data_IF_956703893734
#
_entry.id   IF_956703893734
#
_cell.length_a   1.000
_cell.length_b   1.000
_cell.length_c   1.000
_cell.angle_alpha   90.00
_cell.angle_beta   90.00
_cell.angle_gamma   90.00
#
_symmetry.space_group_name_H-M   'P 1'
#
loop_
_entity.id
_entity.type
_entity.pdbx_description
1 polymer ?
#
# COMPACT_ATOMS: atom_id res chain seq x y z
N UNK A 1 10.86 54.33 -18.47
CA UNK A 1 10.65 54.64 -19.17
C UNK A 1 10.30 53.43 -20.38
N UNK A 2 8.95 52.98 -21.45
CA UNK A 2 8.18 51.97 -21.96
C UNK A 2 7.77 52.97 -23.23
N UNK A 3 7.29 52.01 -24.35
CA UNK A 3 7.95 51.19 -25.32
C UNK A 3 8.21 52.01 -26.84
N UNK A 4 8.22 51.90 -27.39
CA UNK A 4 7.25 50.97 -28.62
C UNK A 4 7.67 50.07 -29.07
N UNK A 5 6.42 49.81 -30.56
CA UNK A 5 5.98 47.65 -30.76
C UNK A 5 6.44 46.91 -31.53
N UNK A 6 5.67 45.71 -31.38
CA UNK A 6 6.45 44.77 -32.52
C UNK A 6 5.04 44.92 -33.66
N UNK A 7 5.14 43.75 -34.84
CA UNK A 7 4.55 43.30 -35.41
C UNK A 7 5.26 42.27 -36.67
N UNK A 8 5.08 41.06 -36.91
CA UNK A 8 3.92 40.34 -36.58
C UNK A 8 4.09 38.67 -37.89
N UNK A 9 3.23 37.58 -37.22
CA UNK A 9 3.14 37.17 -37.98
C UNK A 9 1.80 36.44 -38.99
N UNK A 10 1.72 36.27 -40.42
CA UNK A 10 1.82 35.10 -41.15
C UNK A 10 1.77 34.80 -41.80
N UNK A 11 2.24 33.30 -42.77
CA UNK A 11 0.68 32.27 -42.89
C UNK A 11 1.17 31.28 -43.57
N UNK A 12 0.13 30.09 -43.29
CA UNK A 12 0.27 29.21 -44.00
C UNK A 12 0.08 29.01 -45.36
N UNK A 13 1.08 27.88 -46.09
CA UNK A 13 -0.24 26.61 -47.23
C UNK A 13 0.26 25.58 -47.65
N UNK A 14 -0.33 25.28 -48.00
CA UNK A 14 -0.60 23.60 -47.79
C UNK A 14 -0.42 22.67 -49.51
N UNK A 15 -0.29 21.36 -49.39
CA UNK A 15 -0.44 20.89 -50.46
C UNK A 15 -0.51 20.80 -51.84
N UNK A 16 0.64 19.92 -52.40
CA UNK A 16 0.43 18.98 -53.67
C UNK A 16 0.99 17.81 -53.57
N UNK A 17 1.22 16.57 -53.65
CA UNK A 17 0.49 15.48 -54.66
C UNK A 17 1.81 15.83 -55.74
N UNK A 18 2.22 14.77 -56.19
CA UNK A 18 1.89 12.86 -56.08
C UNK A 18 3.57 12.07 -56.16
N UNK A 19 3.50 10.51 -56.93
CA UNK A 19 3.07 9.48 -56.50
C UNK A 19 4.82 8.79 -56.75
N UNK A 20 4.79 7.67 -56.12
CA UNK A 20 5.19 6.27 -56.55
C UNK A 20 5.09 4.80 -56.24
N UNK A 21 4.85 4.12 -56.02
CA UNK A 21 4.31 2.57 -55.47
C UNK A 21 5.41 1.52 -55.17
N UNK A 22 5.42 0.90 -53.71
CA UNK A 22 5.39 -0.71 -53.25
C UNK A 22 6.60 -1.25 -54.44
N UNK A 23 7.27 -1.86 -53.47
CA UNK A 23 6.87 -3.65 -53.64
C UNK A 23 7.08 -4.11 -52.17
N UNK A 24 7.08 -5.55 -52.09
CA UNK A 24 6.90 -6.78 -51.54
C UNK A 24 7.78 -7.79 -51.59
N UNK A 25 8.50 -8.17 -50.46
CA UNK A 25 9.02 -9.77 -50.10
C UNK A 25 10.06 -9.57 -49.18
N UNK A 26 10.52 -9.89 -48.38
CA UNK A 26 9.83 -11.95 -47.75
C UNK A 26 10.97 -12.69 -47.75
N UNK A 27 11.20 -12.80 -46.20
CA UNK A 27 11.81 -14.15 -45.40
C UNK A 27 13.39 -14.23 -46.27
N UNK A 28 13.96 -15.12 -45.22
CA UNK A 28 15.07 -15.85 -45.02
C UNK A 28 16.55 -15.62 -45.79
N UNK A 29 17.66 -16.26 -44.87
CA UNK A 29 19.03 -15.85 -45.46
C UNK A 29 20.17 -16.10 -44.27
N UNK A 30 20.59 -17.09 -43.98
CA UNK A 30 21.42 -17.49 -43.17
C UNK A 30 23.63 -16.93 -43.38
N UNK A 31 23.59 -17.27 -42.61
CA UNK A 31 25.48 -17.41 -42.55
C UNK A 31 26.55 -16.23 -43.12
N UNK A 32 27.52 -16.19 -41.83
CA UNK A 32 28.75 -15.82 -41.98
C UNK A 32 29.55 -16.15 -43.28
N UNK A 33 30.58 -14.62 -43.20
CA UNK A 33 32.07 -14.74 -43.80
C UNK A 33 33.10 -13.95 -42.64
N UNK A 34 34.28 -13.94 -42.43
CA UNK A 34 35.28 -14.08 -41.06
C UNK A 34 36.68 -12.90 -41.92
N UNK A 35 36.76 -12.58 -40.62
CA UNK A 35 38.22 -12.37 -40.50
C UNK A 35 39.19 -10.94 -41.33
N UNK A 36 40.28 -10.97 -40.82
CA UNK A 36 41.16 -10.69 -39.70
C UNK A 36 41.71 -9.66 -38.95
N UNK A 37 42.47 -9.59 -37.78
CA UNK A 37 43.64 -8.82 -37.11
C UNK A 37 43.26 -7.59 -35.98
N UNK A 38 43.92 -7.71 -34.81
CA UNK A 38 45.44 -7.69 -34.45
C UNK A 38 45.65 -8.38 -33.21
N UNK A 39 46.57 -8.79 -32.98
CA UNK A 39 47.68 -9.56 -31.38
C UNK A 39 47.51 -8.73 -30.30
N UNK A 40 47.16 -9.21 -29.40
CA UNK A 40 47.84 -10.12 -27.55
C UNK A 40 49.02 -8.37 -27.08
N UNK A 41 49.25 -9.06 -25.83
CA UNK A 41 49.26 -10.55 -24.82
C UNK A 41 48.62 -10.20 -23.14
N UNK A 42 48.61 -11.23 -22.76
CA UNK A 42 48.50 -11.40 -20.99
C UNK A 42 48.76 -12.79 -21.51
N UNK A 43 50.01 -13.16 -20.12
CA UNK A 43 50.05 -14.82 -20.18
C UNK A 43 49.00 -15.91 -19.34
N UNK A 44 49.13 -17.45 -19.58
CA UNK A 44 48.33 -18.05 -19.02
C UNK A 44 48.86 -19.19 -18.17
N UNK A 45 48.12 -20.00 -17.72
CA UNK A 45 48.10 -21.23 -17.27
C UNK A 45 47.25 -21.83 -16.28
N UNK A 46 46.74 -23.06 -15.84
CA UNK A 46 46.74 -24.14 -17.45
C UNK A 46 45.18 -25.37 -16.81
N UNK A 47 44.58 -25.41 -17.66
CA UNK A 47 43.46 -26.53 -17.98
C UNK A 47 44.12 -27.66 -18.51
N UNK A 48 43.92 -28.83 -18.11
CA UNK A 48 43.94 -30.36 -18.58
C UNK A 48 42.48 -31.34 -18.33
N UNK A 49 42.38 -32.40 -18.82
CA UNK A 49 43.04 -32.89 -19.97
C UNK A 49 41.65 -33.40 -20.88
N UNK A 50 42.15 -33.87 -22.32
CA UNK A 50 41.32 -34.05 -23.64
C UNK A 50 40.38 -35.14 -23.12
N UNK A 51 39.46 -35.52 -24.27
CA UNK A 51 38.69 -36.05 -24.28
C UNK A 51 39.18 -37.22 -25.13
N UNK A 52 38.83 -38.59 -25.34
CA UNK A 52 38.50 -39.72 -26.17
C UNK A 52 37.12 -40.15 -26.22
N UNK A 53 36.88 -40.72 -27.78
CA UNK A 53 35.73 -41.69 -27.87
C UNK A 53 35.72 -42.94 -27.87
N UNK A 54 34.81 -43.59 -27.68
CA UNK A 54 34.64 -44.94 -28.40
C UNK A 54 32.85 -45.60 -28.16
N UNK A 55 32.76 -45.41 -29.57
CA UNK A 55 30.98 -46.25 -29.41
C UNK A 55 30.83 -47.72 -29.59
N UNK A 56 30.18 -48.25 -28.95
CA UNK A 56 29.95 -49.69 -28.96
C UNK A 56 28.61 -50.17 -28.48
N UNK A 57 27.87 -51.13 -29.09
CA UNK A 57 26.46 -51.56 -29.04
C UNK A 57 26.31 -52.55 -27.85
N UNK A 58 25.23 -52.52 -27.32
CA UNK A 58 24.33 -53.73 -26.97
C UNK A 58 24.38 -54.18 -25.01
N UNK A 59 23.71 -53.72 -24.29
CA UNK A 59 23.31 -54.79 -23.78
C UNK A 59 23.45 -55.36 -21.94
N UNK A 60 22.77 -54.05 -21.01
CA UNK A 60 22.78 -54.25 -19.83
C UNK A 60 23.72 -54.42 -18.33
N UNK A 61 23.34 -53.91 -17.64
CA UNK A 61 23.70 -53.82 -16.30
C UNK A 61 25.06 -54.10 -15.29
N UNK A 62 25.25 -53.53 -14.48
CA UNK A 62 24.93 -52.83 -12.81
C UNK A 62 25.45 -51.64 -12.36
N UNK A 63 24.59 -51.08 -11.39
CA UNK A 63 24.76 -50.46 -10.47
C UNK A 63 25.75 -49.49 -10.29
N UNK A 64 25.50 -48.46 -10.43
CA UNK A 64 26.03 -47.22 -8.91
C UNK A 64 25.60 -45.43 -9.42
N UNK A 65 24.74 -45.13 -8.26
CA UNK A 65 24.77 -43.89 -8.12
C UNK A 65 23.38 -43.40 -9.16
N UNK A 66 22.44 -42.62 -9.22
CA UNK A 66 22.00 -41.69 -8.05
C UNK A 66 21.01 -41.42 -6.92
N UNK A 67 21.14 -41.80 -6.07
CA UNK A 67 19.69 -41.56 -4.96
C UNK A 67 19.79 -40.55 -4.22
N UNK A 68 18.84 -39.47 -5.34
CA UNK A 68 18.40 -38.07 -4.93
C UNK A 68 16.97 -38.19 -4.41
N UNK A 69 17.59 -38.00 -2.93
CA UNK A 69 16.16 -38.13 -1.96
C UNK A 69 15.28 -37.23 -2.57
N UNK A 70 14.07 -37.65 -2.31
CA UNK A 70 12.34 -37.18 -2.51
C UNK A 70 12.50 -36.70 -1.01
N UNK A 71 12.94 -35.72 -0.83
CA UNK A 71 12.98 -34.49 0.25
C UNK A 71 11.18 -34.39 0.04
N UNK A 72 10.55 -34.57 0.60
CA UNK A 72 9.31 -34.45 0.38
C UNK A 72 8.80 -32.78 0.91
N UNK A 73 8.30 -31.96 -0.27
CA UNK A 73 7.72 -30.52 -0.23
C UNK A 73 6.77 -30.13 0.74
N UNK A 74 7.18 -30.33 1.66
CA UNK A 74 6.83 -29.17 2.75
C UNK A 74 6.09 -28.27 2.20
N UNK A 75 4.64 -27.47 2.32
CA UNK A 75 4.74 -26.22 1.32
C UNK A 75 4.69 -25.23 2.15
N UNK A 76 6.37 -24.44 2.40
CA UNK A 76 6.68 -23.58 2.85
C UNK A 76 6.22 -22.09 2.58
N UNK A 77 5.82 -21.77 2.84
CA UNK A 77 4.52 -20.59 2.73
C UNK A 77 5.43 -19.17 2.10
N UNK A 78 7.11 -19.67 2.89
CA UNK A 78 8.27 -18.07 2.83
C UNK A 78 9.50 -18.98 2.07
N UNK A 79 10.25 -18.18 2.09
CA UNK A 79 11.36 -18.15 1.91
C UNK A 79 12.79 -18.75 2.62
N UNK A 80 13.74 -19.74 2.94
CA UNK A 80 14.42 -19.90 3.63
C UNK A 80 15.45 -19.03 3.81
N UNK A 81 16.32 -18.92 4.61
CA UNK A 81 17.54 -18.07 4.92
C UNK A 81 18.36 -18.16 3.81
N UNK A 82 19.12 -17.05 3.43
CA UNK A 82 19.81 -16.88 1.98
C UNK A 82 19.43 -17.13 0.79
N UNK A 83 17.89 -17.39 0.35
CA UNK A 83 17.48 -17.12 -0.60
C UNK A 83 16.95 -15.54 -1.08
N UNK A 84 17.27 -16.15 -2.75
CA UNK A 84 16.41 -14.74 -3.19
C UNK A 84 15.10 -13.89 -3.07
N UNK A 85 14.91 -13.01 -2.71
CA UNK A 85 13.52 -12.87 -2.52
C UNK A 85 13.22 -11.15 -2.68
N UNK A 86 12.79 -10.90 -4.14
CA UNK A 86 12.49 -10.18 -4.60
C UNK A 86 12.33 -10.68 -6.38
N UNK A 87 11.25 -11.01 -6.65
CA UNK A 87 11.52 -11.61 -8.10
C UNK A 87 9.61 -11.61 -8.46
N UNK A 88 8.98 -11.10 -7.90
CA UNK A 88 7.27 -10.69 -7.89
C UNK A 88 6.36 -10.08 -6.79
N UNK A 89 5.36 -9.62 -7.58
CA UNK A 89 4.13 -9.21 -6.17
C UNK A 89 3.61 -9.93 -5.47
N UNK A 90 3.89 -11.47 -6.59
CA UNK A 90 2.69 -12.94 -5.90
C UNK A 90 3.88 -13.62 -4.95
N UNK A 91 5.19 -13.17 -5.16
CA UNK A 91 6.13 -14.21 -4.10
C UNK A 91 5.78 -14.12 -2.65
N UNK A 92 6.65 -16.00 -2.28
CA UNK A 92 6.52 -15.96 -0.96
C UNK A 92 7.75 -14.76 -0.63
N UNK A 93 7.33 -14.18 1.18
CA UNK A 93 8.42 -13.31 1.59
C UNK A 93 9.05 -14.15 2.27
N UNK A 94 10.37 -13.56 2.94
CA UNK A 94 11.04 -14.60 3.93
C UNK A 94 10.28 -14.81 5.21
N UNK A 95 11.03 -16.46 5.77
CA UNK A 95 10.66 -16.98 6.91
C UNK A 95 11.37 -15.99 8.03
N UNK A 96 9.94 -16.07 9.03
CA UNK A 96 10.57 -15.25 10.36
C UNK A 96 11.40 -16.09 11.14
N UNK A 97 12.32 -15.29 11.88
CA UNK A 97 12.79 -13.81 12.07
C UNK A 97 13.35 -12.88 10.82
N UNK A 98 14.14 -13.55 9.69
CA UNK A 98 14.62 -13.25 8.84
C UNK A 98 14.00 -11.98 7.58
N UNK A 99 14.21 -11.20 7.21
CA UNK A 99 14.11 -10.12 6.58
C UNK A 99 14.89 -9.98 5.31
N UNK A 100 14.05 -9.45 4.15
CA UNK A 100 14.72 -9.21 3.02
C UNK A 100 15.47 -8.08 2.70
N UNK A 101 16.67 -8.33 2.35
CA UNK A 101 17.91 -7.44 2.19
C UNK A 101 18.25 -7.23 0.96
N UNK A 102 18.40 -5.94 -0.01
CA UNK A 102 18.84 -5.73 -1.67
C UNK A 102 19.72 -5.12 -1.64
N UNK A 103 20.40 -5.47 -2.21
CA UNK A 103 21.74 -5.07 -3.09
C UNK A 103 22.11 -4.44 -4.50
N UNK A 104 21.18 -4.26 -5.09
CA UNK A 104 20.73 -4.28 -6.25
C UNK A 104 19.13 -4.12 -6.91
N UNK A 105 19.16 -3.73 -8.17
CA UNK A 105 17.60 -4.36 -9.26
C UNK A 105 17.60 -5.72 -8.59
N UNK A 106 18.54 -6.24 -9.28
CA UNK A 106 18.65 -7.84 -9.68
C UNK A 106 18.86 -9.13 -8.79
N UNK A 107 19.54 -8.03 -7.28
CA UNK A 107 19.94 -8.74 -6.50
C UNK A 107 19.31 -8.60 -5.05
N UNK A 108 19.18 -9.87 -4.06
CA UNK A 108 18.14 -9.33 -2.87
C UNK A 108 18.39 -10.88 -1.85
N UNK A 109 18.13 -10.85 -1.13
CA UNK A 109 18.58 -12.40 -0.14
C UNK A 109 18.00 -12.20 1.46
N UNK A 110 17.15 -13.11 1.53
CA UNK A 110 16.99 -13.21 3.16
C UNK A 110 18.12 -13.53 4.18
N UNK A 111 17.81 -12.67 5.54
CA UNK A 111 19.09 -12.13 6.26
C UNK A 111 18.23 -12.34 7.71
N UNK A 112 19.29 -13.05 8.52
CA UNK A 112 19.14 -12.24 10.06
C UNK A 112 19.15 -11.27 10.26
N UNK A 113 20.47 -10.71 9.66
CA UNK A 113 20.64 -8.93 10.17
C UNK A 113 21.42 -8.45 8.62
N UNK A 114 20.98 -7.23 8.72
CA UNK A 114 21.32 -6.57 7.15
C UNK A 114 23.36 -6.83 7.08
N UNK A 115 24.03 -7.20 6.63
CA UNK A 115 24.91 -7.34 5.76
C UNK A 115 25.83 -5.96 5.98
N UNK A 116 26.87 -6.06 6.66
CA UNK A 116 27.93 -5.12 6.78
C UNK A 116 28.33 -3.96 5.46
N UNK A 117 28.15 -5.14 4.71
CA UNK A 117 28.87 -4.07 3.25
C UNK A 117 27.89 -3.17 2.52
N UNK A 118 28.44 -2.04 2.75
CA UNK A 118 27.97 -0.81 2.20
C UNK A 118 27.23 -0.61 0.70
N UNK A 119 27.72 -2.04 -0.16
CA UNK A 119 26.98 -2.55 -1.50
C UNK A 119 25.53 -3.08 -1.52
N UNK A 120 25.13 -3.17 -0.13
CA UNK A 120 23.85 -3.45 0.23
C UNK A 120 23.07 -2.58 0.68
N UNK A 121 22.08 -2.22 -0.10
CA UNK A 121 21.19 -1.16 1.03
C UNK A 121 20.62 -1.66 2.09
N UNK A 122 21.80 -1.54 2.86
CA UNK A 122 21.12 -1.56 4.39
C UNK A 122 21.11 -0.62 5.47
N UNK A 123 20.81 0.44 4.28
CA UNK A 123 19.91 1.58 5.10
C UNK A 123 19.22 1.05 6.07
N UNK A 124 18.64 1.29 7.46
CA UNK A 124 17.64 1.53 8.37
C UNK A 124 16.13 1.62 7.36
N UNK A 125 16.17 0.50 6.62
CA UNK A 125 15.02 0.62 5.68
C UNK A 125 13.51 0.72 6.94
N UNK A 126 13.05 2.38 6.40
CA UNK A 126 12.38 2.82 7.09
C UNK A 126 11.24 1.90 7.27
N UNK A 127 10.99 1.64 8.68
CA UNK A 127 10.07 0.72 9.33
C UNK A 127 9.11 1.35 9.78
N UNK A 128 7.92 0.82 8.95
CA UNK A 128 6.30 1.85 9.08
C UNK A 128 5.46 0.77 9.55
N UNK A 129 4.95 1.65 10.96
CA UNK A 129 3.74 0.89 11.42
C UNK A 129 2.39 1.43 11.63
N UNK A 130 1.21 0.71 11.06
CA UNK A 130 0.28 1.41 10.97
C UNK A 130 -0.65 1.25 11.58
N UNK A 131 -1.09 2.20 12.73
CA UNK A 131 -2.43 2.05 13.67
C UNK A 131 -3.53 2.05 13.35
N UNK A 132 -4.32 1.10 13.19
CA UNK A 132 -5.73 1.22 13.11
C UNK A 132 -6.51 0.86 14.55
N UNK A 133 -7.13 1.50 14.96
CA UNK A 133 -8.24 1.58 16.71
C UNK A 133 -9.59 1.87 16.23
N UNK A 134 -10.04 0.44 17.05
CA UNK A 134 -11.25 0.33 16.42
C UNK A 134 -12.04 0.23 18.01
N UNK A 135 -12.85 0.32 18.81
CA UNK A 135 -13.72 -0.68 19.76
C UNK A 135 -15.26 -1.41 19.27
N UNK A 136 -15.65 -2.50 20.16
CA UNK A 136 -16.85 -3.08 20.61
C UNK A 136 -17.79 -3.70 19.79
N UNK A 137 -16.86 -3.72 18.05
CA UNK A 137 -16.89 -4.55 16.94
C UNK A 137 -16.53 -4.34 15.59
N UNK A 138 -15.89 -5.39 14.57
CA UNK A 138 -15.27 -4.73 13.64
C UNK A 138 -16.78 -4.81 12.37
N UNK A 139 -16.05 -3.72 11.54
CA UNK A 139 -16.87 -3.76 10.16
C UNK A 139 -17.11 -5.31 9.79
N UNK A 140 -18.36 -5.35 8.58
CA UNK A 140 -18.42 -6.93 7.47
C UNK A 140 -17.67 -6.56 6.56
N UNK A 141 -17.23 -5.56 6.03
CA UNK A 141 -15.99 -5.81 5.31
C UNK A 141 -14.53 -5.76 5.72
N UNK A 142 -14.37 -6.05 6.96
CA UNK A 142 -12.93 -6.53 7.96
C UNK A 142 -11.95 -7.09 7.06
N UNK A 143 -12.55 -8.31 6.61
CA UNK A 143 -12.03 -9.51 6.08
C UNK A 143 -11.05 -8.68 4.75
N UNK A 144 -12.02 -7.70 3.62
CA UNK A 144 -11.14 -6.94 2.37
C UNK A 144 -10.55 -5.96 3.20
N UNK A 145 -10.76 -5.33 3.80
CA UNK A 145 -9.86 -4.75 4.33
C UNK A 145 -7.98 -5.12 4.71
N UNK A 146 -8.41 -6.37 5.78
CA UNK A 146 -7.16 -7.05 6.32
C UNK A 146 -6.20 -7.45 4.67
N UNK A 147 -7.17 -8.06 4.02
CA UNK A 147 -6.67 -8.55 2.61
C UNK A 147 -5.76 -7.68 1.72
N UNK A 148 -6.99 -6.73 1.99
CA UNK A 148 -5.53 -5.44 1.30
C UNK A 148 -4.28 -4.92 1.80
N UNK A 149 -4.72 -5.30 3.59
CA UNK A 149 -3.34 -4.62 4.49
C UNK A 149 -2.16 -5.87 4.04
N UNK A 150 -2.74 -6.75 3.59
CA UNK A 150 -1.45 -8.30 3.84
C UNK A 150 -0.32 -8.22 2.16
N UNK A 151 -1.21 -7.45 1.42
CA UNK A 151 0.04 -7.10 0.11
C UNK A 151 0.85 -6.10 0.15
N UNK A 152 0.66 -5.47 1.72
CA UNK A 152 1.80 -4.48 1.97
C UNK A 152 2.92 -4.32 2.77
N UNK A 153 3.42 -5.69 1.76
CA UNK A 153 4.72 -6.52 2.86
C UNK A 153 5.81 -5.31 3.62
N UNK A 154 6.20 -4.33 3.40
CA UNK A 154 6.82 -3.46 3.48
C UNK A 154 6.25 -2.39 4.77
N UNK A 155 5.15 -2.70 5.60
CA UNK A 155 4.39 -2.26 5.77
C UNK A 155 3.77 -3.01 7.47
N UNK A 156 4.02 -2.83 8.54
CA UNK A 156 3.10 -3.85 9.68
C UNK A 156 1.99 -2.64 9.96
N UNK A 157 1.11 -3.52 10.23
CA UNK A 157 -0.23 -3.16 10.75
C UNK A 157 -0.33 -3.55 12.50
N UNK A 158 -1.15 -2.61 12.79
CA UNK A 158 -1.56 -2.40 14.59
C UNK A 158 -2.65 -2.54 14.80
N UNK A 159 -3.53 -3.64 14.55
CA UNK A 159 -5.53 -3.70 14.92
C UNK A 159 -5.27 -3.81 16.51
N UNK A 160 -5.56 -2.30 17.12
CA UNK A 160 -5.85 -2.49 18.33
C UNK A 160 -7.20 -2.05 19.02
N UNK A 161 -7.51 -2.86 19.32
CA UNK A 161 -9.43 -3.62 19.87
C UNK A 161 -9.58 -4.27 21.48
N UNK A 162 -10.36 -4.08 21.64
CA UNK A 162 -11.06 -5.09 22.67
C UNK A 162 -11.26 -6.39 22.43
N UNK A 163 -11.67 -6.59 20.87
CA UNK A 163 -12.35 -7.55 20.26
C UNK A 163 -11.19 -7.87 18.74
N UNK A 164 -11.35 -8.90 18.98
CA UNK A 164 -10.21 -9.68 17.71
C UNK A 164 -11.18 -9.62 16.63
N UNK A 165 -10.64 -9.86 15.14
CA UNK A 165 -11.66 -9.49 14.60
C UNK A 165 -11.57 -11.16 14.10
N UNK A 166 -12.90 -12.07 13.23
CA UNK A 166 -12.94 -13.04 13.17
C UNK A 166 -12.24 -13.23 11.76
N UNK A 167 -10.95 -13.42 11.83
CA UNK A 167 -10.21 -13.53 10.20
C UNK A 167 -8.92 -14.20 10.07
N UNK A 168 -8.39 -14.44 9.58
CA UNK A 168 -6.59 -14.62 9.45
C UNK A 168 -6.13 -13.62 9.56
N UNK A 169 -5.09 -13.75 10.30
CA UNK A 169 -4.15 -12.71 10.12
C UNK A 169 -2.65 -12.55 9.40
N UNK A 170 -2.67 -11.85 8.21
CA UNK A 170 -1.28 -12.30 7.31
C UNK A 170 -0.14 -11.64 8.52
N UNK A 171 0.86 -12.27 8.12
CA UNK A 171 2.81 -11.47 8.56
C UNK A 171 3.01 -10.28 9.35
N UNK A 172 2.19 -9.61 8.58
CA UNK A 172 2.34 -7.65 8.54
C UNK A 172 1.26 -7.11 9.14
N UNK A 173 0.27 -8.08 9.69
CA UNK A 173 -0.98 -7.74 10.53
C UNK A 173 -0.68 -8.10 12.32
N UNK A 174 -0.90 -7.47 12.85
CA UNK A 174 -0.73 -7.36 14.43
C UNK A 174 -1.72 -7.39 15.23
N UNK A 175 -2.30 -8.25 15.61
CA UNK A 175 -3.54 -7.75 16.94
C UNK A 175 -2.57 -6.68 17.64
N UNK A 176 -3.30 -6.23 18.81
CA UNK A 176 -3.20 -5.25 20.19
C UNK A 176 -4.11 -5.31 20.86
N UNK A 177 -4.42 -6.51 21.61
CA UNK A 177 -5.55 -6.28 22.55
C UNK A 177 -5.50 -4.80 23.58
N UNK A 178 -5.99 -3.93 23.53
CA UNK A 178 -6.41 -3.03 24.26
C UNK A 178 -7.67 -2.61 24.36
N UNK A 179 -8.02 -2.68 25.63
CA UNK A 179 -9.70 -2.25 26.19
C UNK A 179 -9.67 -1.24 26.39
N UNK A 180 -11.36 -0.48 26.04
CA UNK A 180 -11.43 0.64 26.18
C UNK A 180 -11.17 1.02 27.54
N UNK A 181 -11.12 0.43 29.06
CA UNK A 181 -10.68 0.81 30.10
C UNK A 181 -9.14 1.33 29.91
N UNK A 182 -8.34 0.35 29.14
CA UNK A 182 -7.03 0.33 29.11
C UNK A 182 -6.50 1.85 28.40
N UNK A 183 -7.10 1.64 27.11
CA UNK A 183 -7.04 3.45 26.65
C UNK A 183 -7.11 4.22 27.17
N UNK A 184 -7.92 4.60 28.01
CA UNK A 184 -8.60 5.40 29.09
C UNK A 184 -7.24 5.88 30.28
N UNK A 185 -6.60 4.40 30.95
CA UNK A 185 -5.63 4.35 31.65
C UNK A 185 -4.21 5.05 30.85
N UNK A 186 -3.43 4.60 29.60
CA UNK A 186 -2.73 5.14 28.44
C UNK A 186 -2.97 6.75 28.64
N UNK A 187 -4.21 7.00 28.34
CA UNK A 187 -4.37 8.84 27.96
C UNK A 187 -3.96 9.37 29.90
N UNK A 188 -4.85 8.96 30.56
CA UNK A 188 -3.98 9.09 31.75
C UNK A 188 -2.27 9.25 32.45
N UNK A 189 -1.60 8.01 32.15
CA UNK A 189 -0.52 7.77 32.20
C UNK A 189 0.71 8.30 31.18
N UNK A 190 0.06 8.47 29.92
CA UNK A 190 1.51 9.09 29.14
C UNK A 190 1.06 10.05 28.66
N UNK A 191 -0.37 10.96 28.26
CA UNK A 191 -0.90 12.16 28.16
C UNK A 191 -1.10 13.03 29.59
N UNK A 192 -1.31 12.61 30.46
CA UNK A 192 -1.49 13.36 31.97
C UNK A 192 -2.51 14.32 31.93
N UNK A 193 -3.38 12.96 31.25
CA UNK A 193 -5.19 13.57 31.31
C UNK A 193 -6.32 12.78 31.22
N UNK A 194 -6.89 13.43 32.40
CA UNK A 194 -7.89 12.42 33.07
C UNK A 194 -9.23 12.11 32.53
N UNK A 195 -9.47 11.20 30.77
CA UNK A 195 -10.67 11.35 30.47
C UNK A 195 -11.64 10.72 31.07
N UNK A 196 -12.76 11.18 32.01
CA UNK A 196 -13.47 10.63 32.81
C UNK A 196 -14.29 9.65 32.15
N UNK A 197 -14.72 10.19 31.08
CA UNK A 197 -15.77 9.33 30.52
C UNK A 197 -15.62 10.04 28.34
N UNK A 198 -16.14 9.16 27.69
CA UNK A 198 -16.03 9.14 26.00
C UNK A 198 -17.76 9.33 26.04
N UNK A 199 -18.42 10.22 25.43
CA UNK A 199 -19.90 10.68 24.41
C UNK A 199 -19.86 10.55 23.08
N UNK A 200 -20.85 10.09 22.51
CA UNK A 200 -20.98 10.46 21.15
C UNK A 200 -22.18 11.32 21.12
N UNK A 201 -22.27 12.43 19.91
CA UNK A 201 -22.66 13.42 20.30
C UNK A 201 -24.05 13.19 19.48
N UNK A 202 -24.05 12.35 18.63
CA UNK A 202 -25.38 11.86 17.63
C UNK A 202 -26.30 11.06 18.51
N UNK A 203 -25.60 10.53 19.59
CA UNK A 203 -26.94 9.46 20.44
C UNK A 203 -26.94 7.97 19.90
N UNK A 204 -26.41 8.38 18.50
CA UNK A 204 -25.96 6.77 17.88
C UNK A 204 -24.83 6.19 18.49
N UNK A 205 -24.50 5.32 19.87
CA UNK A 205 -24.02 4.13 19.38
C UNK A 205 -24.41 3.39 18.06
N UNK A 206 -22.93 3.11 17.49
CA UNK A 206 -22.88 1.92 16.55
C UNK A 206 -23.85 0.65 17.34
N UNK A 207 -23.98 -0.19 16.75
CA UNK A 207 -24.90 -1.25 17.42
C UNK A 207 -23.08 -1.88 17.94
N UNK A 208 -21.80 -1.61 17.53
CA UNK A 208 -21.06 -1.57 18.42
C UNK A 208 -20.26 -0.79 19.58
N UNK A 209 -21.23 -0.12 20.53
CA UNK A 209 -20.83 0.35 21.12
C UNK A 209 -20.20 2.22 21.54
N UNK A 210 -19.43 2.25 22.45
CA UNK A 210 -18.81 3.54 23.09
C UNK A 210 -18.37 4.61 21.57
N UNK A 211 -18.73 5.55 21.29
CA UNK A 211 -18.16 6.73 20.32
C UNK A 211 -16.50 6.55 20.13
N UNK A 212 -16.73 6.14 18.75
CA UNK A 212 -15.64 5.78 17.92
C UNK A 212 -15.41 6.43 17.48
N UNK A 213 -15.76 7.77 17.53
CA UNK A 213 -15.91 9.07 16.74
C UNK A 213 -14.78 9.84 17.81
N UNK A 214 -15.23 9.95 19.12
CA UNK A 214 -14.09 10.44 19.88
C UNK A 214 -12.64 10.04 20.23
N UNK A 215 -12.75 8.65 19.94
CA UNK A 215 -11.13 7.98 19.75
C UNK A 215 -10.22 9.05 18.28
N UNK A 216 -11.17 9.28 17.34
CA UNK A 216 -10.54 9.80 16.34
C UNK A 216 -9.60 11.53 16.78
N UNK A 217 -10.42 11.73 17.59
CA UNK A 217 -9.05 12.78 18.28
C UNK A 217 -7.88 12.61 18.62
N UNK A 218 -7.60 11.24 19.08
CA UNK A 218 -6.98 10.49 19.80
C UNK A 218 -5.79 9.74 18.89
N UNK A 219 -5.83 9.92 17.62
CA UNK A 219 -5.09 9.58 16.56
C UNK A 219 -3.82 10.43 16.44
N UNK A 220 -3.63 11.82 17.01
CA UNK A 220 -2.29 12.05 16.97
C UNK A 220 -1.12 12.20 17.57
N UNK A 221 -2.11 11.28 18.78
CA UNK A 221 -1.60 10.69 20.00
C UNK A 221 -1.15 9.55 20.00
N UNK A 222 -1.33 8.76 19.15
CA UNK A 222 -1.04 7.48 18.94
C UNK A 222 0.24 7.37 19.02
N UNK A 223 1.35 7.82 18.94
CA UNK A 223 2.62 7.67 18.80
C UNK A 223 3.08 7.69 20.24
N UNK A 224 2.61 8.42 21.25
CA UNK A 224 2.36 8.76 22.55
C UNK A 224 1.80 6.95 23.23
N UNK A 225 0.80 7.19 23.45
CA UNK A 225 -0.24 6.36 23.71
C UNK A 225 0.12 4.48 23.56
N UNK A 226 0.66 4.20 22.30
CA UNK A 226 1.63 3.13 21.71
C UNK A 226 2.59 3.27 21.38
N UNK A 227 3.05 3.48 22.49
CA UNK A 227 4.86 4.04 22.25
C UNK A 227 5.79 2.61 22.77
N UNK A 228 5.20 1.33 23.42
CA UNK A 228 5.97 0.64 23.51
C UNK A 228 5.61 -0.50 22.08
N UNK A 229 4.47 -0.52 21.48
CA UNK A 229 3.82 -1.17 20.21
C UNK A 229 4.93 -0.61 19.31
N UNK A 230 4.86 0.59 19.32
CA UNK A 230 6.08 1.55 18.19
C UNK A 230 7.32 1.51 18.18
N UNK A 231 7.92 0.64 19.33
CA UNK A 231 8.95 0.46 19.67
C UNK A 231 10.42 0.05 18.44
N UNK A 232 11.36 0.54 17.88
CA UNK A 232 11.72 -0.14 16.99
C UNK A 232 11.49 0.39 15.41
N UNK A 233 10.33 1.00 15.44
CA UNK A 233 9.60 1.83 14.15
C UNK A 233 10.50 2.58 13.96
N UNK A 234 10.73 2.84 12.92
CA UNK A 234 11.38 4.54 12.64
C UNK A 234 9.94 5.35 12.16
N UNK A 235 9.31 5.05 11.98
CA UNK A 235 7.90 6.03 11.17
C UNK A 235 6.69 4.90 11.93
N UNK A 236 5.72 5.89 12.43
CA UNK A 236 4.45 5.23 12.91
C UNK A 236 3.13 6.16 12.18
N UNK A 237 2.01 5.62 12.06
CA UNK A 237 0.72 6.11 11.55
C UNK A 237 -0.40 6.17 11.92
N UNK A 238 -1.32 6.46 11.48
CA UNK A 238 -2.68 6.05 11.46
C UNK A 238 -3.72 5.71 10.56
N UNK A 239 -4.43 5.19 10.63
CA UNK A 239 -5.72 4.54 9.54
C UNK A 239 -7.13 4.42 10.30
N UNK A 240 -7.99 4.70 9.33
CA UNK A 240 -9.83 4.35 9.51
C UNK A 240 -9.86 3.12 9.28
N UNK A 241 -10.87 2.32 9.59
CA UNK A 241 -11.22 1.24 9.54
C UNK A 241 -12.25 1.34 8.16
N UNK A 242 -12.68 2.42 7.43
CA UNK A 242 -13.27 2.40 6.16
C UNK A 242 -12.30 2.70 4.68
N UNK A 243 -10.98 2.59 4.25
CA UNK A 243 -10.15 2.73 4.01
C UNK A 243 -9.47 1.51 3.29
N UNK A 244 -9.63 1.04 1.96
CA UNK A 244 -9.01 0.10 1.17
C UNK A 244 -7.32 0.24 0.51
N UNK A 245 -6.43 -0.63 1.01
CA UNK A 245 -5.15 0.24 0.31
C UNK A 245 -4.78 -0.68 -1.26
N UNK A 246 -4.04 0.12 -2.02
CA UNK A 246 -3.54 -0.57 -3.22
C UNK A 246 -1.92 -0.84 -2.50
N UNK A 247 -1.14 -0.50 -3.47
CA UNK A 247 0.31 -0.40 -3.01
C UNK A 247 0.61 0.99 -2.54
N UNK A 248 0.50 0.84 -1.19
CA UNK A 248 1.23 2.12 -0.04
C UNK A 248 2.15 2.43 -0.23
N UNK A 249 3.67 2.37 -1.17
CA UNK A 249 4.51 2.45 -1.36
C UNK A 249 4.40 3.54 -2.44
N UNK A 250 3.55 4.04 -2.99
CA UNK A 250 3.14 4.76 -4.14
C UNK A 250 2.39 6.40 -3.31
N UNK A 251 1.96 5.90 -2.06
CA UNK A 251 1.55 6.95 -0.98
C UNK A 251 2.91 7.14 -0.31
N UNK A 252 3.94 6.68 0.73
CA UNK A 252 5.09 6.75 0.68
C UNK A 252 6.17 5.83 0.14
N UNK A 253 6.22 6.47 -0.73
CA UNK A 253 7.88 6.02 -1.51
C UNK A 253 9.69 6.27 -0.54
N UNK A 254 10.25 5.51 -0.42
CA UNK A 254 11.02 5.80 0.45
C UNK A 254 11.64 7.13 0.41
N UNK A 255 11.83 7.45 -1.01
CA UNK A 255 12.44 9.43 -0.71
C UNK A 255 11.79 10.25 0.51
N UNK A 256 10.27 10.15 0.34
CA UNK A 256 9.53 10.66 0.98
C UNK A 256 10.07 9.91 2.52
N UNK A 257 10.18 9.12 2.94
CA UNK A 257 10.16 8.28 4.56
C UNK A 257 11.37 8.92 4.63
N UNK A 258 12.37 8.87 3.95
CA UNK A 258 14.18 9.47 4.21
C UNK A 258 13.81 11.56 4.10
N UNK A 259 13.13 11.95 3.59
CA UNK A 259 13.18 13.18 3.32
C UNK A 259 11.87 14.15 4.15
N UNK A 260 11.48 13.51 4.79
CA UNK A 260 9.77 13.84 5.25
C UNK A 260 9.55 14.01 6.93
N UNK A 261 9.05 14.68 7.27
CA UNK A 261 8.75 13.66 9.04
C UNK A 261 7.51 13.89 8.91
N UNK A 262 6.30 14.10 7.92
CA UNK A 262 4.57 13.71 8.21
C UNK A 262 4.62 13.75 6.62
N UNK A 263 4.00 12.94 6.36
CA UNK A 263 3.18 12.76 5.07
C UNK A 263 1.61 12.52 5.18
N UNK A 264 1.20 12.79 4.43
CA UNK A 264 -1.00 13.09 4.17
C UNK A 264 -0.84 13.15 2.84
N UNK A 265 -1.99 12.38 2.38
CA UNK A 265 -2.98 11.72 1.28
C UNK A 265 -3.65 12.95 0.59
N UNK A 266 -4.29 14.04 0.79
CA UNK A 266 -4.56 15.30 0.88
C UNK A 266 -3.86 16.07 0.42
N UNK A 267 -4.48 16.82 -0.48
CA UNK A 267 -4.05 18.38 -1.20
C UNK A 267 -4.59 19.72 -0.12
N UNK A 268 -3.69 20.55 -0.49
CA UNK A 268 -4.00 21.20 0.29
C UNK A 268 -5.66 22.52 -0.01
N UNK A 269 -6.41 22.67 0.42
CA UNK A 269 -6.20 22.89 2.03
C UNK A 269 -6.76 22.13 2.94
N UNK A 270 -6.60 20.80 2.34
CA UNK A 270 -7.49 19.77 3.30
C UNK A 270 -5.88 18.92 3.80
N UNK A 271 -4.95 19.67 3.77
CA UNK A 271 -3.46 18.98 4.09
C UNK A 271 -3.95 18.36 5.63
N UNK A 272 -2.31 17.79 6.25
CA UNK A 272 -2.78 17.56 7.68
C UNK A 272 -3.70 16.83 8.41
N UNK A 273 -5.07 16.46 7.55
CA UNK A 273 -5.85 15.60 8.37
C UNK A 273 -6.06 14.54 7.67
N UNK A 274 -6.72 13.52 8.53
CA UNK A 274 -7.66 12.36 7.27
C UNK A 274 -7.53 10.87 7.77
N UNK A 275 -8.19 10.31 6.84
CA UNK A 275 -8.68 8.78 7.12
C UNK A 275 -7.09 8.11 6.97
N UNK A 276 -5.91 8.66 6.47
CA UNK A 276 -4.54 7.65 6.51
C UNK A 276 -3.40 8.85 6.89
N UNK A 277 -2.67 9.47 7.61
CA UNK A 277 -1.56 9.51 8.09
C UNK A 277 -0.36 9.09 8.48
N UNK A 278 0.90 9.60 8.17
CA UNK A 278 2.23 8.67 8.39
C UNK A 278 3.32 10.31 9.40
N UNK A 279 3.74 9.84 10.16
CA UNK A 279 4.78 10.25 10.64
C UNK A 279 6.38 9.90 11.00
N UNK A 280 7.09 10.33 11.52
CA UNK A 280 8.33 9.97 11.62
C UNK A 280 8.66 9.71 12.95
N UNK A 281 9.01 8.55 13.75
CA UNK A 281 8.97 8.38 14.99
C UNK A 281 9.98 9.00 15.63
N UNK A 282 9.99 10.54 16.02
CA UNK A 282 10.78 11.04 16.57
C UNK A 282 9.63 11.62 17.75
N UNK A 283 10.80 11.78 19.01
CA UNK A 283 9.73 13.00 20.29
C UNK A 283 9.49 13.89 19.80
N UNK A 284 10.30 14.49 18.81
CA UNK A 284 9.84 16.16 18.17
C UNK A 284 8.45 15.67 17.72
N UNK A 285 8.22 14.85 16.77
CA UNK A 285 7.37 14.65 15.51
C UNK A 285 5.74 14.62 16.27
N UNK A 286 6.34 13.07 17.25
CA UNK A 286 5.25 11.99 17.95
C UNK A 286 4.29 13.21 19.08
N UNK A 287 5.11 14.01 19.86
CA UNK A 287 4.32 14.79 20.81
C UNK A 287 4.09 16.50 19.85
N UNK A 288 4.08 16.44 18.52
CA UNK A 288 3.68 17.85 18.15
C UNK A 288 2.45 17.73 18.40
N UNK A 289 1.03 17.46 18.94
CA UNK A 289 0.00 17.66 19.46
C UNK A 289 -0.36 18.38 20.68
N UNK A 290 1.10 18.56 21.04
CA UNK A 290 1.43 19.00 22.52
C UNK A 290 1.43 20.48 21.94
N UNK A 291 1.78 21.30 21.26
CA UNK A 291 1.64 22.35 20.68
C UNK A 291 0.17 22.93 20.16
N UNK A 292 -0.48 22.22 20.19
CA UNK A 292 -2.40 22.59 20.38
C UNK A 292 -2.81 23.36 22.01
N UNK A 293 -2.83 24.64 21.63
CA UNK A 293 -3.68 25.14 22.27
C UNK A 293 -5.16 24.56 22.80
N UNK A 294 -5.52 23.76 21.86
CA UNK A 294 -7.11 23.11 22.10
C UNK A 294 -6.67 21.92 22.55
N UNK A 295 -5.65 20.89 22.89
CA UNK A 295 -5.64 19.39 22.90
C UNK A 295 -5.54 19.63 24.12
N UNK A 296 -5.89 20.56 25.58
CA UNK A 296 -6.33 20.17 26.83
C UNK A 296 -7.48 20.02 26.61
N UNK A 297 -8.51 20.84 25.88
CA UNK A 297 -9.63 20.97 26.21
C UNK A 297 -10.30 19.77 25.41
N UNK A 298 -9.58 19.23 24.33
CA UNK A 298 -9.96 17.97 23.77
C UNK A 298 -9.39 16.76 24.69
N UNK A 299 -8.70 17.12 25.00
CA UNK A 299 -8.46 15.81 26.50
C UNK A 299 -9.26 15.84 27.70
N UNK A 300 -10.05 16.59 27.94
CA UNK A 300 -11.31 17.22 28.89
C UNK A 300 -12.45 16.60 28.60
N UNK A 301 -12.63 16.91 27.21
CA UNK A 301 -13.83 16.73 26.85
C UNK A 301 -14.85 15.47 26.24
N UNK A 302 -15.54 15.40 26.49
CA UNK A 302 -16.10 13.79 26.51
C UNK A 302 -16.64 13.14 24.98
N UNK A 303 -17.26 14.53 24.37
CA UNK A 303 -17.73 14.58 23.08
C UNK A 303 -16.40 14.67 21.68
N UNK A 304 -16.48 14.12 20.79
CA UNK A 304 -15.78 14.43 19.45
C UNK A 304 -15.54 15.39 19.39
N UNK A 305 -14.02 16.57 18.74
CA UNK A 305 -13.86 17.66 18.94
C UNK A 305 -13.36 17.94 17.17
N UNK A 306 -12.87 16.75 16.56
CA UNK A 306 -12.74 16.72 15.23
C UNK A 306 -11.39 17.52 15.07
N UNK A 307 -10.40 16.95 16.10
CA UNK A 307 -8.69 17.48 16.40
C UNK A 307 -7.89 16.91 15.41
N UNK A 308 -8.52 15.51 14.95
CA UNK A 308 -7.59 15.06 13.60
C UNK A 308 -7.58 15.58 12.38
N UNK A 309 -8.58 16.09 12.40
CA UNK A 309 -9.19 16.37 10.75
C UNK A 309 -9.27 18.20 11.12
N UNK A 310 -9.92 18.69 9.43
CA UNK A 310 -9.55 20.12 9.53
C UNK A 310 -10.98 20.64 9.08
N UNK A 311 -11.91 20.26 10.29
CA UNK A 311 -13.79 20.35 9.74
C UNK A 311 -13.85 20.44 11.61
N UNK A 312 -15.24 20.81 11.43
CA UNK A 312 -16.30 20.30 13.08
C UNK A 312 -15.70 21.80 14.03
N UNK A 313 -15.48 21.79 15.20
CA UNK A 313 -15.80 22.64 16.20
C UNK A 313 -14.21 22.87 16.21
N UNK A 314 -13.30 22.55 15.74
CA UNK A 314 -12.03 23.35 15.87
C UNK A 314 -11.21 23.70 14.32
N UNK A 315 -12.17 23.79 13.27
CA UNK A 315 -11.97 24.50 12.18
C UNK A 315 -11.61 25.69 11.98
N UNK A 316 -10.35 26.02 11.69
CA UNK A 316 -10.25 27.77 12.35
C UNK A 316 -9.45 27.94 13.20
N UNK A 317 -9.74 26.83 14.09
CA UNK A 317 -8.97 27.00 15.27
C UNK A 317 -7.60 26.13 15.44
N UNK A 318 -7.34 25.56 16.70
CA UNK A 318 -5.69 25.05 16.65
C UNK A 318 -5.53 23.69 16.94
N UNK A 319 -6.66 22.74 15.53
CA UNK A 319 -6.80 21.39 15.30
C UNK A 319 -5.19 20.88 14.99
N UNK A 320 -4.76 20.00 14.50
CA UNK A 320 -3.65 19.36 14.09
C UNK A 320 -3.14 19.67 12.28
N UNK A 321 -4.03 19.73 11.86
CA UNK A 321 -4.39 20.38 10.40
C UNK A 321 -3.35 21.76 10.82
N UNK A 322 -3.75 22.56 11.71
CA UNK A 322 -3.57 24.05 11.82
C UNK A 322 -2.04 23.50 12.15
N UNK A 323 -1.99 23.24 13.40
CA UNK A 323 -0.64 23.04 14.19
C UNK A 323 0.29 22.19 12.61
N UNK A 324 0.14 21.19 12.04
CA UNK A 324 0.92 20.44 11.57
C UNK A 324 1.65 21.36 9.74
N UNK A 325 0.70 22.68 9.84
CA UNK A 325 0.52 23.43 8.89
C UNK A 325 1.69 24.61 9.45
N UNK A 326 1.09 24.95 10.59
CA UNK A 326 1.85 26.18 11.47
C UNK A 326 3.64 25.47 11.54
N UNK A 327 4.03 24.88 11.68
CA UNK A 327 5.08 24.18 11.94
C UNK A 327 5.82 23.64 10.57
N UNK A 328 5.18 23.37 9.74
CA UNK A 328 5.67 23.23 8.21
C UNK A 328 6.05 24.70 7.87
N UNK A 329 5.69 25.77 7.67
CA UNK A 329 5.35 26.96 7.80
C UNK A 329 6.71 27.56 8.14
N UNK A 330 6.99 27.38 9.33
CA UNK A 330 8.10 28.02 10.33
C UNK A 330 9.70 26.67 9.71
N UNK A 331 9.57 25.65 9.41
CA UNK A 331 10.11 25.21 8.65
C UNK A 331 11.05 23.79 9.96
N UNK A 332 10.22 23.94 10.99
CA UNK A 332 10.19 23.22 12.25
C UNK A 332 9.82 21.26 11.92
N UNK A 333 8.86 21.00 10.91
CA UNK A 333 8.29 20.06 10.09
C UNK A 333 8.61 19.96 9.03
N UNK A 334 9.19 19.03 8.23
CA UNK A 334 9.36 18.38 6.66
C UNK A 334 7.62 18.23 6.44
N UNK A 335 7.01 18.10 5.99
CA UNK A 335 5.83 17.89 5.53
C UNK A 335 5.28 17.85 4.22
N UNK A 336 5.13 16.35 4.11
CA UNK A 336 4.56 16.07 2.08
C UNK A 336 3.45 16.19 2.01
N UNK A 337 2.80 16.44 1.03
CA UNK A 337 1.20 16.34 0.64
C UNK A 337 1.36 15.64 -0.64
N UNK A 338 -0.20 15.17 -0.89
CA UNK A 338 -0.30 14.57 -2.17
C UNK A 338 -0.43 15.51 -3.22
N UNK A 339 0.10 15.34 -4.55
CA UNK A 339 0.05 16.88 -5.85
C UNK A 339 -1.12 16.29 -6.40
N UNK A 340 -1.28 17.32 -7.46
CA UNK A 340 -1.97 17.00 -8.15
C UNK A 340 -2.10 16.19 -9.88
N UNK A 341 -0.64 15.97 -9.86
CA UNK A 341 0.09 15.11 -10.72
C UNK A 341 0.00 13.56 -9.77
N UNK A 342 0.24 13.75 -9.00
CA UNK A 342 0.47 12.38 -8.09
C UNK A 342 -0.56 11.99 -7.03
N UNK A 343 -2.52 11.47 -7.91
CA UNK A 343 -3.20 12.07 -6.61
C UNK A 343 -3.01 10.01 -5.94
N UNK A 344 -2.73 10.33 -4.91
CA UNK A 344 -2.31 8.94 -4.33
C UNK A 344 -3.54 8.94 -3.78
N UNK A 345 -5.09 9.34 -3.46
CA UNK A 345 -6.39 9.08 -3.35
C UNK A 345 -7.21 8.92 -3.47
N UNK A 346 -8.52 8.00 -3.63
CA UNK A 346 -9.76 8.37 -4.32
C UNK A 346 -10.76 8.39 -2.87
N UNK A 347 -11.94 8.11 -3.10
CA UNK A 347 -13.17 8.46 -2.66
C UNK A 347 -14.39 8.36 -3.53
N UNK A 348 -15.67 7.56 -2.96
CA UNK A 348 -16.51 7.73 -3.55
C UNK A 348 -17.86 8.73 -3.67
N UNK A 349 -17.18 9.70 -3.40
CA UNK A 349 -17.82 11.09 -3.47
C UNK A 349 -18.08 11.68 -4.84
N UNK A 350 -19.32 12.48 -4.49
CA UNK A 350 -19.63 13.06 -6.11
C UNK A 350 -19.59 14.26 -5.73
N UNK A 351 -18.38 15.05 -6.14
CA UNK A 351 -18.14 16.76 -5.61
C UNK A 351 -18.83 18.10 -6.29
N UNK A 352 -19.58 17.70 -7.40
CA UNK A 352 -20.11 18.35 -8.27
C UNK A 352 -21.62 19.33 -7.72
N UNK A 353 -21.76 20.82 -7.66
CA UNK A 353 -23.04 21.49 -7.87
C UNK A 353 -23.53 21.09 -6.46
N UNK A 354 -22.81 20.72 -5.33
CA UNK A 354 -23.27 20.56 -4.07
C UNK A 354 -22.51 21.04 -2.80
N UNK A 355 -22.92 21.57 -1.62
CA UNK A 355 -22.71 22.07 -0.48
C UNK A 355 -22.11 20.75 0.37
N UNK A 356 -22.57 19.76 -0.18
CA UNK A 356 -22.38 18.33 1.16
C UNK A 356 -22.23 17.60 -0.04
N UNK A 357 -21.05 16.25 -0.53
CA UNK A 357 -21.04 15.68 -1.39
C UNK A 357 -22.08 14.60 -1.35
N UNK A 358 -22.54 13.89 -2.49
CA UNK A 358 -23.32 13.04 -2.54
C UNK A 358 -22.37 11.78 -2.68
N UNK A 359 -23.19 10.35 -2.82
CA UNK A 359 -22.72 9.06 -3.20
C UNK A 359 -22.55 9.81 -4.68
N UNK A 360 -21.24 8.89 -5.36
CA UNK A 360 -20.99 9.09 -7.15
C UNK A 360 -21.40 7.63 -7.64
N UNK A 361 -23.04 7.84 -7.60
CA UNK A 361 -23.57 6.52 -8.39
C UNK A 361 -23.01 5.75 -9.77
N UNK A 362 -21.69 6.33 -9.91
CA UNK A 362 -20.98 5.86 -11.17
C UNK A 362 -19.34 5.37 -10.82
N UNK A 363 -18.98 5.46 -9.22
CA UNK A 363 -17.94 4.73 -8.76
C UNK A 363 -17.33 3.44 -8.47
N UNK A 364 -16.19 3.20 -9.59
CA UNK A 364 -16.39 1.94 -9.50
C UNK A 364 -14.96 1.69 -9.36
N UNK A 365 -13.99 1.03 -8.54
CA UNK A 365 -13.62 0.45 -8.01
C UNK A 365 -12.59 -1.34 -8.29
N UNK A 366 -11.60 -1.19 -8.36
CA UNK A 366 -11.15 -2.22 -8.32
C UNK A 366 -9.62 -2.89 -8.17
N UNK A 367 -9.80 -3.69 -7.00
CA UNK A 367 -8.67 -4.43 -6.26
C UNK A 367 -8.21 -5.39 -6.75
N UNK A 368 -6.66 -5.24 -7.57
CA UNK A 368 -6.04 -6.85 -8.18
C UNK A 368 -4.80 -6.65 -8.09
N UNK A 369 -4.19 -7.91 -7.76
CA UNK A 369 -2.41 -8.24 -7.27
C UNK A 369 -2.07 -6.99 -6.52
N UNK A 370 -2.42 -6.71 -5.11
CA UNK A 370 -1.89 -5.53 -4.69
C UNK A 370 -2.23 -4.31 -5.06
N UNK A 371 -2.44 -3.55 -6.17
CA UNK A 371 -3.10 -2.53 -6.78
C UNK A 371 -4.37 -2.23 -6.66
N UNK A 372 -4.47 -1.03 -6.15
CA UNK A 372 -6.07 -0.42 -6.40
C UNK A 372 -6.16 0.39 -7.36
N UNK A 373 -7.20 0.68 -8.33
CA UNK A 373 -7.23 1.11 -9.57
C UNK A 373 -8.61 1.43 -9.27
N UNK A 374 -9.22 3.01 -9.50
CA UNK A 374 -10.33 3.77 -9.66
C UNK A 374 -10.96 4.09 -11.34
N UNK A 375 -12.32 3.95 -11.43
CA UNK A 375 -12.91 4.96 -12.33
C UNK A 375 -13.69 5.81 -11.92
N UNK A 376 -13.55 6.79 -11.61
CA UNK A 376 -14.49 8.33 -11.11
C UNK A 376 -15.99 8.36 -12.62
N UNK A 377 -15.74 8.17 -13.54
CA UNK A 377 -16.92 7.83 -14.43
C UNK A 377 -17.29 6.66 -15.26
N UNK A 378 -18.57 6.88 -15.66
CA UNK A 378 -19.48 5.54 -16.49
C UNK A 378 -19.00 4.57 -17.01
N UNK A 379 -18.19 4.38 -17.17
CA UNK A 379 -17.78 3.39 -18.51
C UNK A 379 -16.74 2.27 -17.33
N UNK A 380 -17.72 1.25 -17.03
CA UNK A 380 -17.67 0.05 -16.32
C UNK A 380 -16.47 -0.07 -15.02
N UNK A 381 -16.26 -1.26 -14.56
CA UNK A 381 -15.46 -1.15 -13.28
C UNK A 381 -14.09 -1.88 -14.15
N UNK A 382 -12.92 -1.20 -13.59
CA UNK A 382 -11.57 -0.95 -14.36
C UNK A 382 -10.93 -2.36 -14.91
N UNK A 383 -11.43 -3.39 -13.98
CA UNK A 383 -11.07 -4.73 -14.06
C UNK A 383 -11.06 -5.89 -15.69
N UNK A 384 -12.94 -5.30 -15.34
CA UNK A 384 -13.65 -6.55 -15.90
C UNK A 384 -13.15 -6.67 -17.40
N UNK A 385 -12.73 -7.39 -17.74
CA UNK A 385 -12.23 -7.61 -19.57
C UNK A 385 -11.39 -6.59 -20.34
N UNK A 386 -10.65 -5.88 -20.01
CA UNK A 386 -9.12 -4.97 -20.41
C UNK A 386 -8.11 -4.65 -20.02
N UNK A 387 -7.21 -5.36 -20.91
CA UNK A 387 -5.76 -4.53 -20.58
C UNK A 387 -5.91 -3.01 -20.51
N UNK A 388 -5.64 -2.30 -19.77
CA UNK A 388 -6.18 -1.25 -20.20
C UNK A 388 -6.11 -0.25 -20.98
N UNK A 389 -6.78 0.01 -21.95
CA UNK A 389 -6.59 0.74 -23.19
C UNK A 389 -6.48 2.19 -22.71
N UNK A 390 -5.23 2.86 -23.44
CA UNK A 390 -4.02 3.65 -22.82
C UNK A 390 -5.47 4.87 -21.98
N UNK A 391 -5.39 5.00 -21.03
CA UNK A 391 -6.53 5.89 -20.32
C UNK A 391 -7.34 5.80 -19.52
N UNK A 392 -7.71 4.27 -19.88
CA UNK A 392 -9.26 3.96 -18.51
C UNK A 392 -8.70 3.63 -17.11
N UNK A 393 -8.93 4.09 -16.11
CA UNK A 393 -8.75 3.78 -14.82
C UNK A 393 -7.33 4.37 -14.40
N UNK A 394 -7.40 5.07 -12.96
CA UNK A 394 -6.48 5.26 -12.58
C UNK A 394 -5.96 4.86 -11.28
N UNK A 395 -4.69 4.55 -11.05
CA UNK A 395 -4.14 3.46 -9.70
C UNK A 395 -3.64 4.70 -8.69
N UNK A 396 -4.46 4.01 -7.46
CA UNK A 396 -4.68 5.04 -6.07
C UNK A 396 -3.61 3.74 -4.98
N UNK A 397 -2.67 4.65 -4.08
CA UNK A 397 -3.11 4.05 -2.61
C UNK A 397 -3.78 3.91 -2.14
N UNK A 398 -4.81 4.41 -1.89
CA UNK A 398 -5.97 4.63 -0.66
C UNK A 398 -7.12 5.12 -1.25
N UNK A 399 -8.51 4.08 -1.01
CA UNK A 399 -9.60 4.38 -1.58
C UNK A 399 -10.55 4.62 -0.06
N UNK A 400 -11.03 5.66 0.28
CA UNK A 400 -11.94 5.91 0.93
C UNK A 400 -13.44 5.61 1.07
N UNK A 401 -13.92 4.68 1.41
CA UNK A 401 -15.66 4.30 1.64
C UNK A 401 -16.28 5.47 2.55
N UNK A 402 -16.45 6.52 1.86
CA UNK A 402 -16.88 8.03 2.62
C UNK A 402 -18.81 7.11 3.10
N UNK A 403 -18.65 7.40 2.14
CA UNK A 403 -20.56 7.40 1.86
C UNK A 403 -21.08 5.52 1.20
N UNK A 404 -20.20 5.12 0.51
CA UNK A 404 -20.05 3.09 0.15
C UNK A 404 -21.35 2.32 1.47
N UNK A 405 -20.24 2.87 2.20
CA UNK A 405 -20.11 1.96 3.10
C UNK A 405 -21.69 2.08 4.33
N UNK A 406 -22.57 3.09 3.88
CA UNK A 406 -23.53 3.23 4.10
C UNK A 406 -24.95 2.75 3.78
N UNK A 407 -24.60 2.38 2.28
CA UNK A 407 -25.71 1.66 1.75
C UNK A 407 -26.17 0.37 2.02
N UNK A 408 -27.21 -0.15 1.93
CA UNK A 408 -27.79 -1.66 2.32
C UNK A 408 -27.09 -2.37 1.56
N UNK A 409 -26.46 -1.94 0.08
CA UNK A 409 -25.63 -3.31 -0.14
C UNK A 409 -24.35 -3.51 0.30
N UNK A 410 -23.68 -2.34 0.78
CA UNK A 410 -22.60 -2.88 1.22
C UNK A 410 -22.63 -3.24 3.03
N UNK A 411 -24.03 -2.72 3.50
CA UNK A 411 -24.44 -3.79 4.55
C UNK A 411 -24.55 -5.00 4.79
N UNK A 412 -24.85 -5.45 3.54
CA UNK A 412 -25.35 -7.00 3.20
C UNK A 412 -24.07 -7.68 2.38
N UNK A 413 -22.45 -7.09 2.39
CA UNK A 413 -21.60 -7.70 1.89
C UNK A 413 -21.30 -8.84 2.78
N UNK A 414 -21.45 -10.49 2.02
CA UNK A 414 -21.09 -11.77 2.95
C UNK A 414 -20.39 -11.72 3.54
N UNK A 415 -20.11 -12.02 4.73
CA UNK A 415 -18.16 -12.44 5.29
C UNK A 415 -17.50 -13.43 4.10
N UNK A 416 -16.63 -13.09 3.74
CA UNK A 416 -16.22 -13.10 2.65
C UNK A 416 -15.79 -14.98 3.46
N UNK A 417 -16.35 -16.13 2.68
CA UNK A 417 -16.31 -17.57 3.41
C UNK A 417 -14.99 -17.92 3.78
N UNK A 418 -14.75 -18.41 5.04
CA UNK A 418 -13.34 -18.85 5.73
C UNK A 418 -13.42 -20.07 4.55
N UNK A 419 -14.07 -20.36 3.74
CA UNK A 419 -13.93 -21.54 2.40
C UNK A 419 -13.28 -20.78 1.16
N UNK A 420 -12.77 -20.00 1.48
CA UNK A 420 -11.73 -19.31 0.09
C UNK A 420 -10.20 -20.10 0.15
N UNK A 421 -10.24 -21.56 0.49
CA UNK A 421 -9.38 -22.37 1.00
C UNK A 421 -7.85 -21.34 1.41
N UNK A 422 -7.66 -20.82 2.13
CA UNK A 422 -6.14 -20.07 2.41
C UNK A 422 -5.80 -19.04 1.64
N UNK A 423 -6.88 -18.93 0.43
CA UNK A 423 -6.34 -17.87 -0.55
C UNK A 423 -7.76 -16.95 -0.78
N UNK A 424 -7.88 -15.58 -0.70
CA UNK A 424 -8.44 -14.50 -1.13
C UNK A 424 -8.50 -14.62 -2.25
N UNK A 425 -9.73 -14.14 -3.30
CA UNK A 425 -9.88 -13.76 -4.17
C UNK A 425 -8.53 -12.82 -4.86
N UNK A 426 -7.99 -13.01 -6.13
CA UNK A 426 -6.64 -12.21 -6.36
C UNK A 426 -7.16 -10.61 -6.98
N UNK A 427 -8.38 -10.71 -7.36
CA UNK A 427 -9.17 -9.67 -8.07
C UNK A 427 -10.63 -9.46 -6.97
N UNK A 428 -10.74 -8.23 -6.86
CA UNK A 428 -12.29 -7.62 -6.01
C UNK A 428 -12.69 -6.20 -6.61
N UNK A 429 -13.51 -6.07 -7.11
CA UNK A 429 -14.47 -5.23 -7.69
C UNK A 429 -16.08 -4.51 -7.08
N UNK A 430 -15.74 -3.14 -6.55
CA UNK A 430 -16.18 -2.28 -5.88
C UNK A 430 -17.11 -1.06 -6.53
N UNK A 431 -18.67 -1.19 -6.77
CA UNK A 431 -19.52 -0.33 -6.90
C UNK A 431 -20.30 0.29 -6.18
N UNK A 432 -21.54 0.89 -6.88
CA UNK A 432 -22.33 1.34 -5.91
C UNK A 432 -23.04 0.57 -5.12
N UNK A 433 -23.54 -0.70 -6.26
CA UNK A 433 -24.52 -2.06 -6.24
C UNK A 433 -23.94 -2.92 -4.78
N UNK A 434 -22.73 -2.74 -4.70
CA UNK A 434 -21.79 -3.20 -3.52
C UNK A 434 -20.30 -3.94 -3.66
N UNK A 435 -19.66 -5.25 -3.94
CA UNK A 435 -19.04 -5.69 -3.64
C UNK A 435 -19.23 -6.94 -4.79
N UNK A 436 -18.02 -7.53 -6.01
CA UNK A 436 -18.08 -8.44 -6.96
C UNK A 436 -16.83 -8.63 -6.69
N UNK A 437 -17.04 -10.52 -6.57
CA UNK A 437 -16.03 -11.29 -6.85
C UNK A 437 -15.96 -11.52 -8.00
N UNK A 438 -15.25 -11.66 -8.74
CA UNK A 438 -14.81 -12.49 -10.35
C UNK A 438 -14.55 -14.17 -9.59
N UNK A 439 -15.93 -14.93 -10.04
CA UNK A 439 -15.67 -16.35 -10.31
C UNK A 439 -14.34 -17.04 -10.79
N UNK A 440 -13.07 -17.45 -9.98
CA UNK A 440 -12.48 -18.37 -10.01
C UNK A 440 -13.12 -19.64 -10.85
N UNK A 441 -13.11 -19.61 -12.34
CA UNK A 441 -14.03 -20.98 -12.92
C UNK A 441 -12.38 -21.78 -12.89
N UNK A 442 -12.73 -22.71 -11.83
CA UNK A 442 -11.83 -23.85 -11.85
C UNK A 442 -11.83 -24.45 -12.82
N UNK A 443 -10.67 -24.46 -13.41
CA UNK A 443 -10.03 -25.04 -14.66
C UNK A 443 -10.37 -26.71 -15.17
N UNK A 444 -11.44 -27.46 -14.52
CA UNK A 444 -11.23 -28.68 -14.56
C UNK A 444 -10.62 -29.18 -16.01
N UNK A 445 -9.22 -29.52 -15.89
CA UNK A 445 -8.69 -29.92 -17.43
C UNK A 445 -9.34 -31.18 -17.30
N UNK A 446 -11.07 -31.32 -18.21
CA UNK A 446 -11.44 -32.49 -18.59
C UNK A 446 -10.30 -33.11 -20.24
N UNK A 447 -9.65 -33.66 -19.31
CA UNK A 447 -8.59 -34.64 -20.20
C UNK A 447 -9.76 -35.46 -21.54
N UNK A 448 -10.68 -35.08 -22.20
CA UNK A 448 -10.99 -36.17 -23.09
C UNK A 448 -9.94 -36.89 -24.12
N UNK A 449 -9.80 -37.87 -23.10
CA UNK A 449 -9.18 -39.24 -24.28
C UNK A 449 -10.45 -39.73 -25.09
N UNK A 450 -10.62 -39.41 -26.29
CA UNK A 450 -11.17 -40.14 -26.96
C UNK A 450 -10.34 -40.50 -28.51
#
# INVERSE_FOLDING_TARGET
CTPPPPPSRPHSTRCSQLPTQACRRSRRGCHRSLVPGIRSPVPPLPLRSFAALLCCDSSCIHVQTIACMLAAATHQTCLPTFSQCDTSIDGPGCCAPHRCFKQSPWYSQCGPACPEDATWECHNTPSVAMILARWGNWPNWTPVLIHTLAANHDFDFLLVSDVHPDVHMPANVRFVNCTFKELLRRCQDRLGARLPAISAPSGDTFRSGVSSEKVNDLKPMFGELFAEELAGYTWWGHMQEDVLLGNLSLFAPRHLLETSDVISPYLFPLNASGVLMMYRNTPTITTLWRRSAAASTVLSTSTYQVFDEWWGPLAGKDNMPAVIGREADAGTVRLSLASSRQRVMADDKQYIGRATPGLNEHFSACWRHGALWVNPGAEGAPCLGLHPRRGVGRQVAILHFSLLKRTASFAKLPALPASYGGRYPSEMVFTGDGLWLPYASSSSSSSSSS
#
